data_IF_460945353527
#
_entry.id   IF_460945353527
#
_cell.length_a   1.000
_cell.length_b   1.000
_cell.length_c   1.000
_cell.angle_alpha   90.00
_cell.angle_beta   90.00
_cell.angle_gamma   90.00
#
_symmetry.space_group_name_H-M   'P 1'
#
loop_
_entity.id
_entity.type
_entity.pdbx_description
1 polymer ?
#
# COMPACT_ATOMS: atom_id res chain seq x y z
N UNK A 1 69.60 -8.42 84.02
CA UNK A 1 69.88 -8.01 82.67
C UNK A 1 70.82 -7.05 82.63
N UNK A 2 71.72 -7.28 81.79
CA UNK A 2 72.77 -6.68 80.78
C UNK A 2 72.26 -5.76 79.66
N UNK A 3 72.21 -4.29 80.12
CA UNK A 3 72.30 -3.44 79.03
C UNK A 3 73.38 -3.35 77.94
N UNK A 4 73.02 -3.99 76.94
CA UNK A 4 74.44 -4.26 75.48
C UNK A 4 74.20 -2.58 75.52
N UNK A 5 76.20 -2.07 75.49
CA UNK A 5 76.69 -0.76 75.27
C UNK A 5 75.77 0.29 74.22
N UNK A 6 75.51 1.58 74.40
CA UNK A 6 74.61 2.55 73.61
C UNK A 6 75.95 2.29 72.56
N UNK A 7 77.22 2.50 72.18
CA UNK A 7 77.61 2.78 70.89
C UNK A 7 77.42 0.92 69.69
N UNK A 8 77.35 0.03 70.62
CA UNK A 8 76.61 -1.28 69.71
C UNK A 8 75.35 -0.79 69.01
N UNK A 9 74.29 -0.18 69.53
CA UNK A 9 72.94 0.32 69.59
C UNK A 9 73.34 1.23 68.18
N UNK A 10 74.33 2.42 68.57
CA UNK A 10 74.37 3.31 67.31
C UNK A 10 74.98 2.46 66.35
N UNK A 11 76.25 2.05 66.60
CA UNK A 11 76.68 1.46 65.06
C UNK A 11 75.91 0.20 64.08
N UNK A 12 74.43 0.08 64.67
CA UNK A 12 73.61 -1.14 64.64
C UNK A 12 73.08 -0.43 63.52
N UNK A 13 72.53 0.82 64.45
CA UNK A 13 71.50 1.91 63.35
C UNK A 13 72.33 2.68 62.71
N UNK A 14 73.36 3.06 62.62
CA UNK A 14 74.07 3.67 61.22
C UNK A 14 74.36 2.89 60.20
N UNK A 15 74.71 1.54 60.69
CA UNK A 15 75.15 0.04 59.87
C UNK A 15 73.44 0.12 58.77
N UNK A 16 72.78 0.22 59.49
CA UNK A 16 71.44 0.34 58.88
C UNK A 16 70.76 1.32 58.03
N UNK A 17 71.25 2.16 58.34
CA UNK A 17 70.61 3.39 57.32
C UNK A 17 71.76 3.57 55.89
N UNK A 18 72.95 3.42 56.31
CA UNK A 18 73.78 3.24 55.55
C UNK A 18 73.14 1.41 54.14
N UNK A 19 72.35 0.74 55.02
CA UNK A 19 72.30 0.02 53.90
C UNK A 19 71.20 0.65 53.42
N UNK A 20 69.77 0.99 53.71
CA UNK A 20 68.56 1.73 53.27
C UNK A 20 69.57 2.88 52.19
N UNK A 21 70.37 3.58 52.26
CA UNK A 21 70.82 4.69 51.24
C UNK A 21 70.92 3.92 49.37
N UNK A 22 71.74 2.60 50.04
CA UNK A 22 72.24 1.39 48.96
C UNK A 22 70.83 0.97 48.32
N UNK A 23 69.92 0.85 48.78
CA UNK A 23 68.67 0.07 48.28
C UNK A 23 67.86 1.23 47.66
N UNK A 24 67.97 2.78 47.64
CA UNK A 24 67.24 3.71 47.34
C UNK A 24 68.20 3.93 46.23
N UNK A 25 69.30 3.73 45.74
CA UNK A 25 70.29 3.85 44.66
C UNK A 25 70.32 2.92 43.67
N UNK A 26 70.23 1.90 44.67
CA UNK A 26 70.06 0.20 43.22
C UNK A 26 68.26 1.27 42.87
N UNK A 27 67.27 1.42 43.39
CA UNK A 27 65.74 1.68 42.91
C UNK A 27 65.86 2.22 42.08
N UNK A 28 66.51 3.81 42.62
CA UNK A 28 66.67 4.93 41.15
C UNK A 28 67.28 4.07 39.91
N UNK A 29 68.34 3.34 39.72
CA UNK A 29 68.94 3.25 38.97
C UNK A 29 68.16 2.31 37.92
N UNK A 30 67.13 1.56 38.78
CA UNK A 30 66.33 0.46 38.28
C UNK A 30 64.91 1.34 37.35
N UNK A 31 64.77 2.12 37.95
CA UNK A 31 64.02 3.07 37.45
C UNK A 31 64.26 3.96 36.41
N UNK A 32 65.54 4.28 36.45
CA UNK A 32 66.09 4.75 35.01
C UNK A 32 66.26 4.22 33.92
N UNK A 33 67.10 2.77 33.79
CA UNK A 33 66.92 1.31 33.14
C UNK A 33 65.60 1.29 32.81
N UNK A 34 64.45 1.31 33.38
CA UNK A 34 62.91 1.16 32.86
C UNK A 34 62.59 2.58 31.93
N UNK A 35 63.06 3.54 32.63
CA UNK A 35 62.77 4.77 31.68
C UNK A 35 63.08 5.22 30.39
N UNK A 36 64.55 4.66 30.47
CA UNK A 36 65.24 4.46 29.19
C UNK A 36 65.27 3.29 28.39
N UNK A 37 64.40 1.90 28.93
CA UNK A 37 63.76 0.95 28.37
C UNK A 37 62.77 1.57 27.39
N UNK A 38 62.00 2.14 28.14
CA UNK A 38 60.40 2.53 27.99
C UNK A 38 60.83 3.51 26.33
N UNK A 39 61.30 4.21 26.60
CA UNK A 39 61.87 5.29 25.65
C UNK A 39 62.25 4.76 24.45
N UNK A 40 63.11 3.82 24.67
CA UNK A 40 63.78 2.80 23.58
C UNK A 40 62.79 2.32 22.46
N UNK A 41 61.46 1.34 23.24
CA UNK A 41 60.70 0.78 22.92
C UNK A 41 59.45 2.09 21.80
N UNK A 42 59.57 2.59 23.16
CA UNK A 42 58.16 4.07 22.38
C UNK A 42 59.25 4.67 21.20
N UNK A 43 60.45 4.65 20.96
CA UNK A 43 61.15 5.25 19.72
C UNK A 43 60.78 4.31 18.41
N UNK A 44 60.96 2.74 18.86
CA UNK A 44 61.51 2.26 17.90
C UNK A 44 59.62 1.71 17.00
N UNK A 45 59.11 1.85 18.49
CA UNK A 45 57.57 1.23 17.43
C UNK A 45 56.60 2.69 16.87
N UNK A 46 56.81 3.60 17.45
CA UNK A 46 56.39 5.17 17.33
C UNK A 46 56.00 5.38 15.60
N UNK A 47 56.93 4.99 14.71
CA UNK A 47 56.61 5.07 13.42
C UNK A 47 55.98 4.10 12.65
N UNK A 48 55.89 2.84 12.97
CA UNK A 48 55.67 2.18 12.70
C UNK A 48 53.94 2.02 13.02
N UNK A 49 53.58 2.73 14.40
CA UNK A 49 52.17 3.36 14.74
C UNK A 49 51.15 4.22 13.96
N UNK A 50 52.48 4.99 13.21
CA UNK A 50 52.81 6.31 12.72
C UNK A 50 51.58 6.23 11.15
N UNK A 51 52.57 5.29 11.18
CA UNK A 51 52.50 4.67 9.46
C UNK A 51 50.70 3.50 9.66
N UNK A 52 50.34 2.86 10.42
CA UNK A 52 49.40 2.17 10.20
C UNK A 52 47.93 2.88 10.62
N UNK A 53 48.20 4.36 11.50
CA UNK A 53 47.24 5.33 11.70
C UNK A 53 47.05 6.05 10.36
N UNK A 54 48.20 6.53 9.73
CA UNK A 54 47.95 6.88 8.57
C UNK A 54 47.42 5.78 7.35
N UNK A 55 47.82 4.61 7.25
CA UNK A 55 46.81 3.90 6.41
C UNK A 55 45.68 3.51 6.21
N UNK A 56 45.33 3.59 7.77
CA UNK A 56 43.93 3.59 8.11
C UNK A 56 42.96 4.85 7.98
N UNK A 57 43.53 5.81 8.30
CA UNK A 57 42.86 6.80 8.00
C UNK A 57 42.63 7.40 6.36
N UNK A 58 43.44 6.58 5.68
CA UNK A 58 43.44 6.74 3.59
C UNK A 58 42.29 5.91 3.31
N UNK A 59 42.38 4.25 3.84
CA UNK A 59 41.06 3.13 3.91
C UNK A 59 40.05 3.76 4.37
N UNK A 60 39.96 4.10 5.45
CA UNK A 60 38.55 4.80 6.06
C UNK A 60 37.98 5.73 5.00
N UNK A 61 38.86 7.09 4.66
CA UNK A 61 38.57 7.72 3.58
C UNK A 61 37.49 7.29 2.02
N UNK A 62 38.01 6.28 1.61
CA UNK A 62 37.86 5.68 0.37
C UNK A 62 36.83 4.58 1.02
N UNK A 63 36.69 3.68 2.03
CA UNK A 63 35.66 3.35 2.22
C UNK A 63 33.99 4.02 2.33
N UNK A 64 34.30 5.41 3.02
CA UNK A 64 33.09 6.76 3.71
C UNK A 64 33.16 6.68 1.79
N UNK A 65 34.10 7.34 1.29
CA UNK A 65 33.34 7.81 -0.57
C UNK A 65 32.85 6.76 -1.20
N UNK A 66 32.98 5.77 -1.02
CA UNK A 66 32.59 4.90 -1.97
C UNK A 66 30.94 4.06 -1.35
N UNK A 67 30.79 4.28 0.12
CA UNK A 67 29.31 4.23 0.66
C UNK A 67 28.46 5.24 0.62
N UNK A 68 29.05 6.63 0.87
CA UNK A 68 28.17 7.73 0.11
C UNK A 68 27.53 7.55 -1.41
N UNK A 69 28.85 7.00 -2.44
CA UNK A 69 28.55 7.18 -3.58
C UNK A 69 27.14 6.13 -3.62
N UNK A 70 27.53 5.16 -3.56
CA UNK A 70 26.56 3.96 -3.48
C UNK A 70 24.91 4.05 -2.63
N UNK A 71 25.12 5.38 -1.76
CA UNK A 71 23.78 5.89 -0.88
C UNK A 71 23.11 6.66 -1.89
N UNK A 72 23.81 7.45 -2.59
CA UNK A 72 23.24 8.33 -3.49
C UNK A 72 22.86 7.80 -5.01
N UNK A 73 23.71 7.03 -5.42
CA UNK A 73 23.10 6.18 -6.37
C UNK A 73 21.84 5.04 -6.21
N UNK A 74 21.27 4.77 -4.58
CA UNK A 74 20.72 3.92 -4.52
C UNK A 74 19.41 5.18 -4.02
N UNK A 75 19.40 6.39 -3.93
CA UNK A 75 18.80 7.53 -3.90
C UNK A 75 17.79 7.78 -4.55
N UNK A 76 18.85 8.29 -5.67
CA UNK A 76 18.13 8.74 -6.85
C UNK A 76 17.56 7.34 -7.77
N UNK A 77 18.14 6.13 -7.84
CA UNK A 77 17.16 4.74 -8.22
C UNK A 77 15.63 4.38 -7.51
N UNK A 78 15.28 5.06 -6.07
CA UNK A 78 14.13 5.33 -5.49
C UNK A 78 13.30 6.30 -6.37
N UNK A 79 14.00 7.97 -5.99
CA UNK A 79 13.61 8.81 -6.95
C UNK A 79 12.79 8.27 -7.99
N UNK A 80 13.46 8.30 -8.63
CA UNK A 80 13.05 7.71 -10.20
C UNK A 80 12.15 6.71 -10.62
N UNK A 81 12.37 5.56 -9.61
CA UNK A 81 11.35 4.41 -9.24
C UNK A 81 9.58 5.57 -9.00
N UNK A 82 10.02 6.49 -7.89
CA UNK A 82 8.50 6.92 -7.32
C UNK A 82 8.02 7.83 -8.58
N UNK A 83 9.14 8.55 -9.51
CA UNK A 83 8.39 9.64 -9.98
C UNK A 83 7.64 9.12 -11.23
N UNK A 84 8.40 7.53 -12.00
CA UNK A 84 7.77 7.04 -12.72
C UNK A 84 6.18 6.52 -12.37
N UNK A 85 6.38 5.81 -11.23
CA UNK A 85 4.91 5.36 -10.60
C UNK A 85 3.89 6.47 -10.37
N UNK A 86 4.40 7.50 -9.99
CA UNK A 86 3.28 8.47 -10.00
C UNK A 86 2.82 8.91 -11.53
N UNK A 87 3.76 8.90 -12.26
CA UNK A 87 3.37 9.78 -13.72
C UNK A 87 2.09 8.45 -13.81
N UNK A 88 2.53 6.92 -14.38
CA UNK A 88 1.94 5.90 -14.63
C UNK A 88 0.59 6.15 -14.29
N UNK A 89 0.34 6.52 -12.60
CA UNK A 89 -0.69 6.55 -11.84
C UNK A 89 -1.68 7.75 -12.19
N UNK A 90 -1.17 8.60 -12.43
CA UNK A 90 -2.12 9.43 -13.41
C UNK A 90 -2.42 9.63 -14.59
N UNK A 91 -1.73 8.90 -15.32
CA UNK A 91 -2.17 7.87 -16.51
C UNK A 91 -2.91 7.26 -16.29
N UNK A 92 -3.42 6.76 -15.51
CA UNK A 92 -4.12 5.33 -15.22
C UNK A 92 -5.64 6.20 -14.75
N UNK A 93 -5.59 7.06 -13.74
CA UNK A 93 -6.45 8.14 -13.28
C UNK A 93 -7.27 8.94 -14.37
N UNK A 94 -6.67 9.15 -15.37
CA UNK A 94 -7.07 10.23 -16.60
C UNK A 94 -7.89 9.17 -17.49
N UNK A 95 -7.53 7.92 -17.36
CA UNK A 95 -7.89 6.78 -18.58
C UNK A 95 -9.29 6.19 -17.26
N UNK A 96 -9.39 6.44 -16.24
CA UNK A 96 -10.35 5.60 -15.36
C UNK A 96 -11.40 6.83 -15.48
N UNK A 97 -11.22 7.78 -15.31
CA UNK A 97 -12.34 9.16 -15.22
C UNK A 97 -13.01 9.32 -16.65
N UNK A 98 -12.22 8.96 -17.91
CA UNK A 98 -12.68 8.89 -19.38
C UNK A 98 -13.65 8.02 -19.38
N UNK A 99 -13.29 6.84 -18.66
CA UNK A 99 -14.39 5.94 -19.02
C UNK A 99 -15.61 5.84 -17.92
N UNK A 100 -15.29 6.45 -17.01
CA UNK A 100 -16.41 6.42 -15.98
C UNK A 100 -17.40 8.05 -16.54
N UNK A 101 -16.79 8.65 -16.96
CA UNK A 101 -17.85 9.73 -17.78
C UNK A 101 -18.25 9.20 -19.31
N UNK A 102 -17.99 8.50 -19.88
CA UNK A 102 -18.87 7.48 -21.06
C UNK A 102 -19.86 6.77 -20.37
N UNK A 103 -19.47 5.93 -19.21
CA UNK A 103 -20.23 5.04 -18.61
C UNK A 103 -21.89 5.28 -17.94
N UNK A 104 -21.48 6.90 -17.56
CA UNK A 104 -22.55 7.70 -16.91
C UNK A 104 -23.42 8.37 -18.05
N UNK A 105 -22.44 8.68 -19.35
CA UNK A 105 -23.44 9.21 -20.60
C UNK A 105 -24.32 8.19 -20.82
N UNK A 106 -23.52 7.04 -20.84
CA UNK A 106 -24.14 5.88 -21.60
C UNK A 106 -25.24 5.32 -20.49
N UNK A 107 -25.38 5.01 -19.61
CA UNK A 107 -26.08 4.86 -18.37
C UNK A 107 -27.47 5.79 -18.49
N UNK A 108 -27.36 7.09 -18.76
CA UNK A 108 -28.68 8.40 -18.56
C UNK A 108 -28.93 8.12 -19.90
N UNK A 109 -27.89 7.77 -21.17
CA UNK A 109 -29.32 7.88 -22.38
C UNK A 109 -30.22 6.12 -22.52
N UNK A 110 -29.16 5.31 -21.54
CA UNK A 110 -30.19 4.08 -21.50
C UNK A 110 -31.44 4.33 -20.52
N UNK A 111 -30.96 4.92 -19.83
CA UNK A 111 -32.22 5.51 -18.68
C UNK A 111 -33.01 6.19 -19.54
N UNK A 112 -32.73 7.02 -20.29
CA UNK A 112 -33.93 7.77 -20.80
C UNK A 112 -34.56 6.83 -21.54
N UNK A 113 -34.10 6.00 -22.78
CA UNK A 113 -34.77 5.84 -23.92
C UNK A 113 -35.56 4.36 -22.64
N UNK A 114 -34.92 3.65 -21.92
CA UNK A 114 -35.62 3.22 -21.27
C UNK A 114 -36.95 4.01 -20.61
N UNK A 115 -37.23 5.04 -20.20
CA UNK A 115 -38.12 5.78 -19.94
C UNK A 115 -39.19 6.27 -20.80
N UNK A 116 -38.83 6.54 -21.75
CA UNK A 116 -39.75 7.07 -23.25
C UNK A 116 -40.18 5.60 -23.17
N UNK A 117 -39.72 4.26 -23.62
CA UNK A 117 -40.30 2.99 -23.40
C UNK A 117 -41.42 2.51 -22.42
N UNK A 118 -41.63 3.29 -21.53
CA UNK A 118 -42.13 2.96 -20.16
C UNK A 118 -43.57 3.54 -20.42
N UNK A 119 -43.19 5.42 -21.09
CA UNK A 119 -44.56 6.19 -21.59
C UNK A 119 -45.21 5.28 -22.36
N UNK A 120 -44.55 4.45 -23.86
CA UNK A 120 -45.03 4.40 -24.71
C UNK A 120 -46.24 3.49 -23.93
N UNK A 121 -45.68 2.25 -23.22
CA UNK A 121 -46.20 1.40 -22.98
C UNK A 121 -47.22 1.37 -21.79
N UNK A 122 -47.13 2.20 -21.33
CA UNK A 122 -48.13 3.31 -20.81
C UNK A 122 -49.41 3.30 -20.82
N UNK A 123 -49.15 4.30 -22.45
CA UNK A 123 -50.05 4.83 -22.75
C UNK A 123 -51.05 3.90 -23.85
N UNK A 124 -50.25 2.81 -24.62
CA UNK A 124 -50.82 1.77 -25.32
C UNK A 124 -51.63 1.04 -24.09
N UNK A 125 -51.02 0.59 -23.07
CA UNK A 125 -51.80 -0.05 -21.83
C UNK A 125 -53.01 0.22 -21.89
N UNK A 126 -53.76 1.85 -21.76
CA UNK A 126 -54.58 2.55 -21.62
C UNK A 126 -55.58 2.69 -22.51
N UNK A 127 -54.78 2.76 -23.62
CA UNK A 127 -55.58 2.45 -25.05
C UNK A 127 -56.37 1.32 -25.10
N UNK A 128 -55.37 -0.23 -24.74
CA UNK A 128 -56.26 -1.23 -25.23
C UNK A 128 -56.96 -1.52 -23.78
N UNK A 129 -57.14 -0.43 -22.57
CA UNK A 129 -58.21 -0.86 -21.70
C UNK A 129 -59.13 0.00 -22.08
N UNK A 130 -58.88 0.91 -23.01
CA UNK A 130 -59.79 1.46 -23.47
C UNK A 130 -60.94 0.90 -24.68
N UNK A 131 -60.44 0.29 -25.65
CA UNK A 131 -60.77 -0.80 -26.72
C UNK A 131 -61.47 -1.60 -26.46
N UNK A 132 -60.99 -2.27 -25.12
CA UNK A 132 -61.51 -3.53 -24.59
C UNK A 132 -62.56 -3.35 -23.70
N UNK A 133 -62.88 -2.17 -22.96
CA UNK A 133 -64.14 -1.45 -22.52
C UNK A 133 -65.24 -1.59 -23.80
N UNK A 134 -64.88 -1.03 -24.69
CA UNK A 134 -65.43 -0.82 -25.92
C UNK A 134 -65.76 -1.98 -26.60
N UNK A 135 -65.05 -2.84 -26.76
CA UNK A 135 -65.58 -4.13 -27.46
C UNK A 135 -66.29 -4.77 -26.52
N UNK A 136 -66.21 -4.91 -25.30
CA UNK A 136 -67.11 -5.71 -23.93
C UNK A 136 -68.78 -4.80 -24.44
N UNK A 137 -68.68 -3.73 -24.93
CA UNK A 137 -70.11 -3.15 -25.13
C UNK A 137 -70.26 -3.39 -26.17
N UNK A 138 -69.59 -3.90 -27.32
CA UNK A 138 -69.89 -3.79 -28.54
C UNK A 138 -70.12 -5.25 -28.97
N UNK A 139 -69.68 -6.72 -27.65
CA UNK A 139 -69.45 -7.44 -28.22
C UNK A 139 -70.70 -8.45 -27.54
N UNK A 140 -71.74 -8.85 -28.39
CA UNK A 140 -73.29 -9.34 -28.03
C UNK A 140 -72.63 -11.06 -27.91
N UNK A 141 -73.84 -11.39 -26.89
CA UNK A 141 -73.97 -12.75 -27.09
C UNK A 141 -75.01 -13.28 -27.69
N UNK A 142 -74.25 -14.68 -28.57
CA UNK A 142 -75.37 -15.66 -29.23
C UNK A 142 -75.86 -16.65 -28.63
N UNK A 143 -76.71 -16.47 -28.45
CA UNK A 143 -77.72 -18.24 -28.47
C UNK A 143 -77.58 -18.92 -29.14
N UNK A 144 -76.83 -20.32 -28.53
CA UNK A 144 -76.84 -21.51 -28.56
C UNK A 144 -77.94 -22.65 -29.31
N UNK A 145 -79.05 -21.62 -28.59
CA UNK A 145 -80.27 -22.42 -28.71
C UNK A 145 -80.61 -22.45 -30.12
N UNK A 146 -80.52 -23.76 -30.96
CA UNK A 146 -81.12 -24.52 -32.24
C UNK A 146 -82.90 -23.96 -31.89
N UNK A 147 -83.12 -22.80 -32.17
CA UNK A 147 -84.78 -22.50 -32.43
C UNK A 147 -85.29 -23.53 -33.63
N UNK A 148 -86.24 -24.11 -33.98
CA UNK A 148 -86.52 -25.03 -34.59
C UNK A 148 -86.59 -24.32 -35.97
N UNK A 149 -86.86 -22.99 -35.90
CA UNK A 149 -86.74 -22.39 -37.44
C UNK A 149 -85.33 -21.79 -37.79
N UNK A 150 -84.89 -22.06 -37.22
CA UNK A 150 -83.11 -22.22 -38.10
C UNK A 150 -82.30 -20.34 -37.38
N UNK A 151 -83.79 -19.34 -36.93
CA UNK A 151 -83.11 -18.20 -36.85
C UNK A 151 -81.96 -18.21 -35.70
N UNK A 152 -81.40 -17.23 -35.62
CA UNK A 152 -79.93 -16.87 -34.19
C UNK A 152 -80.93 -15.41 -33.90
N UNK A 153 -80.88 -16.15 -32.14
CA UNK A 153 -81.20 -14.56 -31.76
C UNK A 153 -79.57 -14.25 -31.36
N UNK A 154 -79.53 -12.58 -31.12
CA UNK A 154 -78.28 -11.98 -31.09
C UNK A 154 -78.55 -11.18 -29.81
N UNK A 155 -77.66 -10.62 -28.98
CA UNK A 155 -78.07 -9.39 -28.19
C UNK A 155 -76.53 -8.82 -28.30
N UNK A 156 -77.02 -7.33 -28.83
CA UNK A 156 -75.93 -6.91 -28.91
C UNK A 156 -76.25 -5.22 -28.31
N UNK A 157 -75.04 -4.74 -27.75
CA UNK A 157 -75.62 -3.72 -26.76
C UNK A 157 -76.91 -3.36 -26.31
N UNK A 158 -77.03 -4.52 -25.52
CA UNK A 158 -78.40 -4.86 -24.69
C UNK A 158 -79.42 -4.87 -25.82
N UNK A 159 -79.65 -4.94 -27.05
CA UNK A 159 -80.89 -4.78 -27.45
C UNK A 159 -80.84 -6.14 -28.11
N UNK A 160 -82.22 -6.83 -28.14
CA UNK A 160 -81.78 -7.96 -29.27
C UNK A 160 -82.68 -7.86 -30.49
N UNK A 161 -81.76 -8.89 -31.46
CA UNK A 161 -82.24 -9.15 -32.60
C UNK A 161 -81.86 -10.60 -33.13
N UNK A 162 -83.18 -11.19 -33.77
CA UNK A 162 -83.06 -11.80 -34.40
C UNK A 162 -83.05 -12.01 -35.92
N UNK A 163 -81.54 -12.85 -36.20
CA UNK A 163 -80.91 -13.19 -37.58
C UNK A 163 -81.74 -14.45 -37.89
N UNK A 164 -81.78 -14.21 -39.51
CA UNK A 164 -82.45 -15.17 -40.28
C UNK A 164 -80.73 -16.24 -40.82
N UNK A 165 -80.28 -17.13 -40.30
CA UNK A 165 -79.16 -17.67 -41.16
C UNK A 165 -79.15 -18.23 -42.44
N UNK A 166 -78.82 -17.70 -43.31
CA UNK A 166 -78.39 -17.72 -44.86
C UNK A 166 -77.28 -19.00 -44.91
N UNK A 167 -78.26 -20.04 -45.06
CA UNK A 167 -77.02 -21.32 -45.30
C UNK A 167 -76.43 -21.41 -47.22
N UNK A 168 -75.24 -20.56 -46.95
CA UNK A 168 -74.57 -20.90 -48.52
C UNK A 168 -74.46 -22.62 -49.27
N UNK A 169 -75.41 -21.81 -50.33
CA UNK A 169 -75.43 -23.40 -51.08
C UNK A 169 -73.92 -23.66 -51.54
N UNK A 170 -73.87 -25.13 -51.11
CA UNK A 170 -72.66 -25.88 -51.64
C UNK A 170 -72.38 -26.00 -53.37
N UNK A 171 -71.42 -25.13 -53.72
CA UNK A 171 -70.82 -25.36 -55.10
C UNK A 171 -70.08 -27.11 -54.72
#
# INVERSE_FOLDING_TARGET
>A
MELEPLEFVVAHKLRFVVFIGKHHELEANFFEGRAALEAKYQNLYQPLYTKCKRMSLRIKAVVDKFVEELKEALDADIHDRIMKDREMQSYIEEREREVAEREAAWKADLSRREAEIARQEARLKMERENLEKEKSVLMGTASNQDNQDGALEITVSGEKYRCLRFAKAKK
#
